data_IF_800948072626
#
_entry.id   IF_800948072626
#
_cell.length_a   1.000
_cell.length_b   1.000
_cell.length_c   1.000
_cell.angle_alpha   90.00
_cell.angle_beta   90.00
_cell.angle_gamma   90.00
#
_symmetry.space_group_name_H-M   'P 1'
#
loop_
_entity.id
_entity.type
_entity.pdbx_description
1 polymer ?
#
# COMPACT_ATOMS: atom_id res chain seq x y z
N UNK A 1 11.47 13.42 -12.94
CA UNK A 1 10.02 12.95 -12.73
C UNK A 1 10.14 12.26 -11.52
N UNK A 2 10.17 12.88 -9.87
CA UNK A 2 10.11 11.63 -9.22
C UNK A 2 9.15 10.76 -8.92
N UNK A 3 9.44 9.58 -8.23
CA UNK A 3 8.72 8.62 -7.71
C UNK A 3 8.29 8.27 -6.55
N UNK A 4 7.19 8.46 -6.34
CA UNK A 4 6.62 7.68 -4.81
C UNK A 4 5.92 6.84 -5.17
N UNK A 5 6.04 6.15 -3.71
CA UNK A 5 5.13 5.10 -3.60
C UNK A 5 4.55 4.91 -2.34
N UNK A 6 3.60 4.38 -2.05
CA UNK A 6 2.31 4.04 -1.81
C UNK A 6 1.89 2.79 -0.84
N UNK A 7 2.74 1.73 -0.21
CA UNK A 7 2.63 0.81 0.70
C UNK A 7 0.90 0.20 0.75
N UNK A 8 0.81 -1.18 1.14
CA UNK A 8 -0.62 -1.65 1.81
C UNK A 8 -0.56 -1.58 2.65
N UNK A 9 -2.00 -2.01 3.43
CA UNK A 9 -1.94 -1.81 4.88
C UNK A 9 -1.26 -2.02 5.66
N UNK A 10 -0.69 -1.90 6.79
CA UNK A 10 0.53 -2.31 7.32
C UNK A 10 1.77 -2.76 7.19
N UNK A 11 2.28 -1.78 5.73
CA UNK A 11 3.09 -2.28 4.74
C UNK A 11 4.05 -1.07 5.70
N UNK A 12 5.73 -1.08 5.60
CA UNK A 12 6.59 0.34 5.45
C UNK A 12 7.57 0.14 4.69
N UNK A 13 8.85 1.10 4.69
CA UNK A 13 9.50 1.55 3.78
C UNK A 13 10.30 -0.04 3.24
N UNK A 14 10.51 -1.09 4.35
CA UNK A 14 11.34 -2.35 3.97
C UNK A 14 10.47 -3.37 3.03
N UNK A 15 9.32 -3.38 2.98
CA UNK A 15 8.16 -4.28 2.54
C UNK A 15 9.06 -4.19 0.75
N UNK A 16 8.86 -2.61 0.51
CA UNK A 16 9.07 -2.43 -1.00
C UNK A 16 9.91 -2.31 -1.56
N UNK A 17 10.86 -2.71 -0.56
CA UNK A 17 12.59 -2.22 -0.42
C UNK A 17 13.55 -2.92 -1.69
N UNK A 18 13.14 -4.47 -1.53
CA UNK A 18 13.88 -5.14 -2.83
C UNK A 18 13.37 -4.51 -4.16
N UNK A 19 12.09 -3.95 -4.26
CA UNK A 19 11.91 -3.46 -5.24
C UNK A 19 11.87 -2.68 -6.24
N UNK A 20 12.13 -1.59 -4.87
CA UNK A 20 12.97 -0.36 -5.14
C UNK A 20 14.28 -0.47 -5.82
N UNK A 21 15.47 -1.25 -5.22
CA UNK A 21 16.60 -1.74 -5.46
C UNK A 21 16.63 -2.34 -7.01
N UNK A 22 15.85 -3.24 -7.44
CA UNK A 22 15.69 -3.56 -8.74
C UNK A 22 15.13 -2.75 -9.74
N UNK A 23 14.56 -1.66 -9.63
CA UNK A 23 13.87 -0.84 -10.47
C UNK A 23 15.07 0.72 -10.65
N UNK A 24 15.87 0.17 -9.74
CA UNK A 24 17.34 1.31 -9.70
C UNK A 24 16.80 2.76 -9.87
N UNK A 25 16.22 2.72 -8.72
CA UNK A 25 15.38 4.45 -8.72
C UNK A 25 15.26 5.12 -7.73
N UNK A 26 15.34 6.45 -7.50
CA UNK A 26 15.19 6.98 -6.03
C UNK A 26 13.64 7.42 -5.86
N UNK A 27 13.05 6.09 -4.78
CA UNK A 27 11.84 6.27 -4.94
C UNK A 27 11.35 6.75 -3.19
N UNK A 28 10.61 7.87 -3.28
CA UNK A 28 10.22 7.94 -2.03
C UNK A 28 9.06 7.27 -1.12
N UNK A 29 8.92 6.43 -0.18
CA UNK A 29 8.22 6.22 0.46
C UNK A 29 7.02 6.73 1.22
N UNK A 30 5.95 6.95 1.14
CA UNK A 30 4.84 7.66 1.75
C UNK A 30 3.55 6.61 2.75
N UNK A 31 4.03 6.70 3.94
CA UNK A 31 2.93 6.11 5.18
C UNK A 31 1.72 7.21 5.14
N UNK A 32 1.12 7.18 4.53
CA UNK A 32 -0.32 7.47 5.31
C UNK A 32 -0.62 7.16 6.66
N UNK A 33 -0.84 5.88 6.61
CA UNK A 33 -1.04 5.16 7.80
C UNK A 33 -0.45 5.53 9.19
N UNK A 34 0.46 5.78 8.72
CA UNK A 34 1.56 5.97 10.19
C UNK A 34 1.11 7.82 10.93
N UNK A 35 0.11 8.48 10.06
CA UNK A 35 -0.46 9.73 10.20
C UNK A 35 -1.90 9.63 10.83
N UNK A 36 -2.20 10.37 11.61
CA UNK A 36 -3.44 10.24 12.67
C UNK A 36 -4.50 11.24 11.78
N UNK A 37 -4.29 10.88 10.21
CA UNK A 37 -5.25 11.36 9.45
C UNK A 37 -6.81 11.57 9.30
N UNK A 38 -7.66 12.13 9.79
CA UNK A 38 -8.75 12.06 10.44
C UNK A 38 -10.02 12.20 9.33
N UNK A 39 -9.64 13.15 7.88
CA UNK A 39 -10.19 13.18 6.78
C UNK A 39 -9.83 13.66 5.58
N UNK A 40 -10.66 13.40 4.61
CA UNK A 40 -10.40 13.72 3.42
C UNK A 40 -9.37 15.14 3.37
N UNK A 41 -10.12 16.10 4.14
CA UNK A 41 -8.81 17.75 3.93
C UNK A 41 -7.55 17.08 4.28
N UNK A 42 -7.70 16.41 5.34
CA UNK A 42 -5.82 16.21 6.28
C UNK A 42 -5.03 15.56 5.16
N UNK A 43 -5.65 14.04 4.57
CA UNK A 43 -5.40 13.39 3.41
C UNK A 43 -4.58 14.30 2.43
N UNK A 44 -5.69 15.06 1.59
CA UNK A 44 -4.89 15.97 0.63
C UNK A 44 -3.86 16.65 0.71
N UNK A 45 -4.08 17.27 1.95
CA UNK A 45 -2.67 18.39 2.35
C UNK A 45 -1.83 17.84 2.70
N UNK A 46 -1.65 16.87 3.29
CA UNK A 46 -0.52 16.14 3.79
C UNK A 46 0.38 15.62 2.41
N UNK A 47 -0.67 15.00 1.75
CA UNK A 47 -0.22 14.64 0.23
C UNK A 47 0.54 15.61 -0.49
N UNK A 48 -0.24 16.52 -1.07
CA UNK A 48 0.27 17.86 -1.56
C UNK A 48 1.80 18.59 -0.55
N UNK A 49 1.65 18.30 0.57
CA UNK A 49 3.25 18.90 1.33
C UNK A 49 4.08 17.24 1.49
N UNK A 50 3.79 16.34 0.87
CA UNK A 50 4.47 15.42 0.81
C UNK A 50 5.30 15.38 -0.50
N UNK A 51 4.93 15.83 -1.80
CA UNK A 51 5.39 15.60 -3.07
C UNK A 51 5.54 17.60 -2.88
N UNK A 52 6.26 18.32 -2.04
CA UNK A 52 6.56 19.69 -2.15
C UNK A 52 7.05 20.25 -3.79
N UNK A 53 6.31 21.25 -4.19
CA UNK A 53 7.05 21.88 -5.29
C UNK A 53 6.52 20.92 -6.80
N UNK A 54 6.70 19.84 -6.67
CA UNK A 54 7.18 18.97 -8.03
C UNK A 54 5.52 19.70 -8.78
N UNK A 55 6.42 19.54 -9.94
CA UNK A 55 5.04 19.73 -11.54
C UNK A 55 4.77 18.48 -12.10
N UNK A 56 5.68 17.51 -11.26
CA UNK A 56 5.13 16.26 -12.48
C UNK A 56 6.18 14.80 -11.17
N UNK A 57 5.15 14.42 -11.69
CA UNK A 57 5.57 13.26 -10.40
C UNK A 57 4.56 11.18 -10.99
N UNK A 58 5.54 10.55 -10.47
CA UNK A 58 4.83 9.09 -10.98
C UNK A 58 4.36 8.53 -9.07
N UNK A 59 3.20 8.14 -9.13
CA UNK A 59 2.97 7.84 -7.98
C UNK A 59 2.67 6.38 -8.55
N UNK A 60 3.29 5.56 -7.47
CA UNK A 60 3.01 3.86 -7.15
C UNK A 60 2.40 3.41 -6.01
N UNK A 61 1.14 2.54 -6.18
CA UNK A 61 0.38 2.48 -5.13
C UNK A 61 0.52 0.94 -5.26
N UNK A 62 0.33 0.41 -4.11
CA UNK A 62 0.67 -1.19 -3.81
C UNK A 62 -0.69 -1.26 -2.99
N UNK A 63 -1.26 -2.60 -3.48
CA UNK A 63 -2.64 -3.23 -2.33
C UNK A 63 -3.91 -1.93 -2.25
N UNK A 64 -3.98 -2.15 -0.72
CA UNK A 64 -4.89 -0.53 -0.48
C UNK A 64 -4.26 0.92 -0.75
N UNK A 65 -2.95 1.00 -0.78
CA UNK A 65 -1.88 2.40 -1.28
C UNK A 65 -2.35 2.40 -2.76
N UNK A 66 -2.53 1.50 -3.83
CA UNK A 66 -3.11 1.69 -5.37
C UNK A 66 -4.35 2.18 -5.14
N UNK A 67 -5.83 1.64 -3.96
CA UNK A 67 -6.73 2.47 -3.86
C UNK A 67 -6.53 4.21 -3.81
N UNK A 68 -5.84 4.05 -3.14
CA UNK A 68 -5.46 5.63 -2.34
C UNK A 68 -4.82 6.71 -3.63
N UNK A 69 -3.85 5.63 -3.94
CA UNK A 69 -3.13 6.12 -5.05
C UNK A 69 -4.12 6.95 -6.34
N UNK A 70 -5.01 5.70 -6.52
CA UNK A 70 -5.89 6.61 -7.80
C UNK A 70 -6.64 7.41 -7.41
N UNK A 71 -7.17 7.21 -5.98
CA UNK A 71 -7.71 8.35 -5.62
C UNK A 71 -6.88 9.80 -5.69
N UNK A 72 -5.72 9.83 -5.20
CA UNK A 72 -4.80 10.78 -5.11
C UNK A 72 -4.52 11.85 -7.02
N UNK A 73 -4.31 10.54 -7.73
CA UNK A 73 -4.33 10.87 -8.83
C UNK A 73 -5.24 11.18 -9.73
N UNK A 74 -6.72 11.23 -9.28
CA UNK A 74 -7.42 11.91 -10.22
C UNK A 74 -7.91 13.38 -8.94
N UNK A 75 -7.12 13.68 -8.13
CA UNK A 75 -7.44 14.92 -7.26
C UNK A 75 -6.01 16.00 -7.64
N UNK A 76 -5.12 15.11 -7.82
CA UNK A 76 -3.54 15.90 -8.21
C UNK A 76 -2.99 16.05 -9.57
N UNK A 77 -3.27 17.38 -9.99
CA UNK A 77 -2.91 17.11 -11.92
C UNK A 77 -1.45 16.75 -11.63
N UNK A 78 -0.71 17.27 -10.93
CA UNK A 78 1.17 16.69 -10.59
C UNK A 78 1.47 15.28 -10.61
N UNK A 79 -0.16 14.32 -10.41
CA UNK A 79 0.44 12.85 -10.76
C UNK A 79 0.54 12.53 -12.22
N UNK A 80 1.21 12.93 -13.24
CA UNK A 80 1.30 12.27 -14.27
C UNK A 80 1.24 11.24 -14.83
N UNK A 81 2.00 10.36 -13.76
CA UNK A 81 1.74 8.71 -13.96
C UNK A 81 1.21 7.79 -12.75
N UNK A 82 0.41 6.90 -12.87
CA UNK A 82 0.06 5.94 -12.17
C UNK A 82 0.22 4.64 -12.34
N UNK A 83 1.19 3.62 -11.26
CA UNK A 83 1.06 2.52 -11.58
C UNK A 83 0.76 1.86 -10.66
N UNK A 84 -0.29 1.06 -10.32
CA UNK A 84 -1.03 0.35 -9.53
C UNK A 84 -0.60 -1.12 -9.30
N UNK A 85 0.18 -1.62 -8.52
CA UNK A 85 0.54 -3.18 -8.12
C UNK A 85 -0.30 -3.59 -7.16
N UNK A 86 -1.42 -4.19 -8.21
CA UNK A 86 -2.19 -5.68 -6.90
C UNK A 86 -3.42 -4.57 -6.26
N UNK A 87 -3.80 -3.53 -7.06
CA UNK A 87 -4.97 -2.62 -5.89
C UNK A 87 -5.23 -1.41 -7.09
N UNK A 88 -6.18 -0.79 -6.36
CA UNK A 88 -6.65 0.52 -7.29
C UNK A 88 -7.96 -0.22 -8.44
N UNK A 89 -8.51 -1.35 -8.07
CA UNK A 89 -9.38 -1.86 -9.34
C UNK A 89 -10.26 -2.57 -8.82
N UNK A 90 -11.69 -1.90 -8.32
CA UNK A 90 -12.72 -2.57 -8.13
C UNK A 90 -13.71 -2.67 -9.18
N UNK A 91 -13.58 -4.03 -9.53
CA UNK A 91 -14.70 -4.37 -10.38
C UNK A 91 -16.10 -4.59 -9.91
N UNK A 92 -16.95 -3.66 -10.13
CA UNK A 92 -18.41 -3.48 -9.35
C UNK A 92 -19.39 -4.51 -10.19
N UNK A 93 -19.32 -5.20 -11.01
CA UNK A 93 -19.70 -5.77 -12.06
C UNK A 93 -19.64 -7.08 -11.07
N UNK A 94 -18.37 -7.44 -10.51
CA UNK A 94 -18.10 -8.53 -9.51
C UNK A 94 -18.36 -8.49 -8.18
N UNK A 95 -19.33 -7.72 -7.27
CA UNK A 95 -19.48 -7.05 -6.02
C UNK A 95 -20.18 -8.25 -5.39
N UNK A 96 -19.60 -9.33 -4.78
CA UNK A 96 -20.55 -10.26 -4.38
C UNK A 96 -21.89 -9.72 -3.45
N UNK A 97 -22.92 -10.65 -3.40
CA UNK A 97 -23.98 -10.67 -2.63
C UNK A 97 -23.44 -10.51 -0.93
N UNK A 98 -24.13 -8.70 -0.64
CA UNK A 98 -23.67 -8.76 1.01
C UNK A 98 -23.79 -9.83 1.80
N UNK A 99 -24.74 -10.91 1.65
CA UNK A 99 -24.63 -12.51 2.62
C UNK A 99 -23.15 -13.15 2.44
N UNK A 100 -22.65 -12.49 1.57
CA UNK A 100 -21.47 -13.65 1.12
C UNK A 100 -20.16 -12.71 1.76
N UNK A 101 -20.83 -11.59 1.07
CA UNK A 101 -19.53 -10.64 1.92
C UNK A 101 -19.01 -10.32 3.58
N UNK A 102 -20.06 -10.65 4.07
CA UNK A 102 -20.22 -10.45 5.75
C UNK A 102 -19.59 -11.87 5.56
N UNK A 103 -20.24 -13.17 5.32
CA UNK A 103 -19.54 -14.00 5.93
C UNK A 103 -18.22 -14.09 5.27
N UNK A 104 -17.23 -13.97 4.10
CA UNK A 104 -16.10 -14.01 3.64
C UNK A 104 -15.36 -12.99 4.71
N UNK A 105 -15.39 -12.13 4.91
CA UNK A 105 -15.32 -10.58 5.73
C UNK A 105 -14.68 -11.78 7.08
N UNK A 106 -15.93 -12.36 8.09
CA UNK A 106 -16.13 -13.08 9.35
C UNK A 106 -14.64 -14.40 8.85
N UNK A 107 -14.97 -14.72 7.75
CA UNK A 107 -14.48 -15.86 7.72
C UNK A 107 -12.52 -15.47 7.57
N UNK A 108 -11.86 -14.25 7.14
CA UNK A 108 -11.11 -13.60 7.33
C UNK A 108 -10.08 -12.94 8.21
N UNK A 109 -11.19 -12.51 8.85
CA UNK A 109 -10.77 -12.40 10.28
C UNK A 109 -10.85 -13.02 11.07
N UNK A 110 -11.35 -14.37 11.50
CA UNK A 110 -11.10 -15.23 11.82
C UNK A 110 -9.94 -16.05 11.84
N UNK A 111 -9.33 -16.00 10.38
CA UNK A 111 -8.14 -16.62 9.49
C UNK A 111 -6.91 -16.05 10.38
N UNK A 112 -7.10 -14.46 10.45
CA UNK A 112 -5.96 -13.61 10.78
C UNK A 112 -5.88 -13.63 12.52
N UNK A 113 -6.10 -14.23 12.89
CA UNK A 113 -6.20 -14.56 14.79
C UNK A 113 -5.20 -15.15 14.88
N UNK A 114 -3.53 -14.95 15.31
CA UNK A 114 -2.59 -15.64 15.47
C UNK A 114 -2.45 -15.72 17.21
N UNK A 115 -1.96 -16.90 17.75
CA UNK A 115 -1.19 -16.46 18.54
C UNK A 115 -0.26 -15.99 19.33
N UNK A 116 0.56 -15.77 18.76
CA UNK A 116 1.59 -14.64 18.43
C UNK A 116 2.59 -14.06 17.43
N UNK A 117 3.52 -13.32 17.34
CA UNK A 117 3.59 -12.52 16.25
C UNK A 117 4.20 -13.15 15.55
N UNK A 118 5.46 -13.96 16.35
CA UNK A 118 6.34 -15.08 15.82
C UNK A 118 6.04 -16.17 14.76
N UNK A 119 4.47 -16.63 15.20
CA UNK A 119 3.96 -17.49 14.77
C UNK A 119 3.32 -16.98 12.96
N UNK A 120 2.92 -15.48 13.64
CA UNK A 120 2.56 -15.28 11.74
C UNK A 120 3.69 -15.04 10.95
N UNK A 121 4.88 -14.31 11.34
CA UNK A 121 6.14 -14.07 10.52
C UNK A 121 6.66 -15.65 10.32
N UNK A 122 6.71 -16.52 10.99
CA UNK A 122 6.76 -18.22 10.34
C UNK A 122 6.36 -18.64 9.76
N UNK A 123 4.69 -18.26 9.84
CA UNK A 123 3.90 -18.66 8.34
C UNK A 123 4.41 -17.55 7.35
N UNK A 124 4.47 -16.30 7.25
CA UNK A 124 4.53 -15.92 5.98
C UNK A 124 6.00 -15.81 5.43
N UNK A 125 7.31 -16.89 6.38
CA UNK A 125 8.54 -17.10 5.29
C UNK A 125 8.40 -18.01 4.97
N UNK A 126 6.99 -18.76 5.63
CA UNK A 126 6.96 -20.35 4.98
C UNK A 126 6.22 -20.18 3.52
N UNK A 127 5.15 -18.76 3.32
CA UNK A 127 4.86 -19.10 2.16
C UNK A 127 5.31 -18.33 1.16
N UNK A 128 6.09 -17.58 1.66
CA UNK A 128 6.92 -16.44 0.37
C UNK A 128 7.93 -17.13 -0.04
N UNK A 129 7.95 -16.83 -1.78
CA UNK A 129 8.88 -17.55 -2.79
C UNK A 129 10.37 -16.90 -2.39
N UNK A 130 10.15 -15.79 -1.54
CA UNK A 130 11.87 -14.95 -1.91
C UNK A 130 11.27 -13.92 -0.31
N UNK A 131 12.42 -14.31 0.51
CA UNK A 131 12.57 -13.59 1.73
C UNK A 131 14.05 -13.01 2.37
N UNK A 132 14.10 -11.93 1.79
CA UNK A 132 15.14 -10.93 2.21
C UNK A 132 15.58 -10.43 3.32
N UNK A 133 16.98 -9.88 3.65
CA UNK A 133 17.32 -9.32 4.63
C UNK A 133 16.09 -8.33 4.91
N UNK A 134 15.84 -7.51 3.50
CA UNK A 134 15.37 -6.39 3.69
C UNK A 134 13.83 -7.18 4.02
N UNK A 135 13.31 -8.12 3.89
CA UNK A 135 12.06 -8.79 4.40
C UNK A 135 12.19 -9.05 5.92
N UNK A 136 13.74 -9.74 6.52
CA UNK A 136 13.72 -9.68 7.96
C UNK A 136 13.65 -8.23 8.53
N UNK A 137 13.76 -7.41 8.29
CA UNK A 137 13.77 -5.75 8.50
C UNK A 137 12.02 -5.64 8.89
N UNK A 138 11.58 -6.13 7.98
CA UNK A 138 9.74 -5.25 7.65
C UNK A 138 9.44 -5.84 8.60
N UNK A 139 9.48 -6.96 9.01
CA UNK A 139 8.75 -7.54 10.05
C UNK A 139 9.09 -7.28 11.43
N UNK A 140 10.02 -6.72 11.82
CA UNK A 140 10.10 -6.57 13.03
C UNK A 140 9.37 -4.95 13.85
#
# INVERSE_FOLDING_TARGET
MKIFFIGGLGSNVYHSKDFFQELNSQIYFLNPYEKHLRDETELKSWFKKSIEEEESICLIGHSLGGDLARYLASEFHEVKKLVLLDGGYLDLDKILPLDTELKETKNYIESQVVSSLDVLISKEKSEAKHWSENMEEAVR
#
